data_IF_591185855423
#
_entry.id   IF_591185855423
#
_cell.length_a   1.000
_cell.length_b   1.000
_cell.length_c   1.000
_cell.angle_alpha   90.00
_cell.angle_beta   90.00
_cell.angle_gamma   90.00
#
_symmetry.space_group_name_H-M   'P 1'
#
loop_
_entity.id
_entity.type
_entity.pdbx_description
1 polymer ?
#
# COMPACT_ATOMS: atom_id res chain seq x y z
N UNK A 1 15.99 39.95 -2.23
CA UNK A 1 14.92 39.52 -1.00
C UNK A 1 14.22 38.33 -1.67
N UNK A 2 14.38 37.34 -1.78
CA UNK A 2 13.23 35.82 -2.21
C UNK A 2 12.55 35.73 -1.13
N UNK A 3 11.38 36.03 -0.98
CA UNK A 3 10.51 36.04 -0.26
C UNK A 3 10.12 34.00 -0.40
N UNK A 4 10.68 33.51 0.26
CA UNK A 4 9.82 31.99 0.59
C UNK A 4 8.89 31.86 1.16
N UNK A 5 8.32 31.73 -0.02
CA UNK A 5 6.50 31.60 0.42
C UNK A 5 6.61 29.80 1.06
N UNK A 6 6.80 29.77 2.28
CA UNK A 6 6.37 28.36 2.54
C UNK A 6 4.70 28.47 2.79
N UNK A 7 4.15 27.31 1.65
CA UNK A 7 3.08 27.52 1.47
C UNK A 7 2.68 26.22 2.56
N UNK A 8 2.13 26.88 3.94
CA UNK A 8 1.75 25.71 5.28
C UNK A 8 0.54 25.38 4.12
N UNK A 9 -0.22 24.09 3.92
CA UNK A 9 -1.16 23.95 3.44
C UNK A 9 -2.15 23.45 4.86
N UNK A 10 -2.97 24.00 5.22
CA UNK A 10 -3.59 24.15 6.36
C UNK A 10 -3.46 22.78 7.09
N UNK A 11 -3.82 22.77 8.03
CA UNK A 11 -3.82 21.26 8.72
C UNK A 11 -5.54 20.90 7.88
N UNK A 12 -5.79 20.22 6.83
CA UNK A 12 -6.59 19.23 5.96
C UNK A 12 -6.83 18.43 7.07
N UNK A 13 -8.08 18.05 7.68
CA UNK A 13 -8.27 16.68 7.61
C UNK A 13 -8.63 15.76 6.64
N UNK A 14 -8.48 15.77 5.36
CA UNK A 14 -8.73 15.45 4.25
C UNK A 14 -7.57 14.98 3.74
N UNK A 15 -7.17 14.00 3.26
CA UNK A 15 -6.13 13.45 2.00
C UNK A 15 -6.96 12.41 1.24
N UNK A 16 -6.76 12.98 0.09
CA UNK A 16 -6.54 12.74 -1.41
C UNK A 16 -5.56 11.44 -1.56
N UNK A 17 -6.12 9.98 -2.11
CA UNK A 17 -5.48 8.97 -2.00
C UNK A 17 -6.00 8.65 -4.32
N UNK A 18 -4.79 8.43 -4.45
CA UNK A 18 -4.79 7.86 -5.98
C UNK A 18 -5.10 6.20 -5.72
N UNK A 19 -5.12 4.99 -6.03
CA UNK A 19 -4.87 3.86 -6.65
C UNK A 19 -4.57 3.65 -7.98
N UNK A 20 -3.10 2.79 -8.12
CA UNK A 20 -2.86 2.75 -9.11
C UNK A 20 -3.12 0.81 -9.71
N UNK A 21 -4.20 0.41 -10.12
CA UNK A 21 -4.56 -0.45 -10.49
C UNK A 21 -3.90 -0.87 -11.74
N UNK A 22 -3.24 -1.65 -12.08
CA UNK A 22 -2.79 -1.97 -13.43
C UNK A 22 -1.87 -3.57 -13.48
N UNK A 23 -1.69 -3.55 -14.51
CA UNK A 23 -0.87 -4.73 -15.37
C UNK A 23 0.15 -4.90 -15.15
N UNK A 24 1.26 -5.93 -14.65
CA UNK A 24 2.25 -5.74 -14.12
C UNK A 24 3.24 -6.83 -15.20
N UNK A 25 4.67 -6.34 -16.23
CA UNK A 25 4.74 -7.50 -16.97
C UNK A 25 5.99 -8.01 -15.87
N UNK A 26 6.39 -8.85 -16.23
CA UNK A 26 6.71 -10.50 -15.23
C UNK A 26 8.32 -9.70 -15.08
N UNK A 27 8.72 -9.87 -14.28
CA UNK A 27 10.24 -9.80 -13.70
C UNK A 27 11.22 -8.97 -14.88
N UNK A 28 10.32 -7.67 -15.40
CA UNK A 28 10.86 -6.30 -15.90
C UNK A 28 10.41 -5.15 -15.39
N UNK A 29 12.12 -4.91 -14.66
CA UNK A 29 11.31 -3.35 -13.88
C UNK A 29 11.11 -1.99 -14.85
N UNK A 30 12.11 -2.19 -16.26
CA UNK A 30 12.17 -0.96 -16.99
C UNK A 30 10.35 -0.49 -17.64
N UNK A 31 9.82 -1.75 -17.81
CA UNK A 31 8.54 -2.15 -18.08
C UNK A 31 7.75 -1.39 -17.40
N UNK A 32 7.68 -1.64 -16.27
CA UNK A 32 6.56 -1.84 -15.23
C UNK A 32 6.90 0.02 -14.78
N UNK A 33 8.43 0.44 -14.32
CA UNK A 33 8.23 1.61 -14.71
C UNK A 33 7.89 2.33 -15.26
N UNK A 34 8.11 2.48 -16.68
CA UNK A 34 7.72 3.58 -17.95
C UNK A 34 5.83 3.50 -17.64
N UNK A 35 5.44 2.28 -17.48
CA UNK A 35 3.78 2.48 -17.13
C UNK A 35 3.64 3.05 -16.20
N UNK A 36 4.15 3.11 -15.30
CA UNK A 36 3.55 3.90 -13.88
C UNK A 36 4.02 4.85 -14.13
N UNK A 37 5.13 5.79 -14.65
CA UNK A 37 5.36 7.13 -15.06
C UNK A 37 4.86 7.60 -15.87
N UNK A 38 4.02 7.06 -16.69
CA UNK A 38 3.00 7.54 -18.36
C UNK A 38 1.82 7.87 -17.01
N UNK A 39 1.16 6.65 -16.31
CA UNK A 39 0.17 6.96 -15.99
C UNK A 39 0.48 8.07 -14.75
N UNK A 40 1.11 7.82 -14.13
CA UNK A 40 1.71 8.76 -12.72
C UNK A 40 2.15 10.41 -13.31
N UNK A 41 2.52 10.48 -14.56
CA UNK A 41 2.36 11.91 -14.92
C UNK A 41 1.12 12.91 -15.61
N UNK A 42 0.59 11.73 -16.53
CA UNK A 42 -0.64 12.11 -16.70
C UNK A 42 -1.89 12.30 -16.67
N UNK A 43 -1.61 11.82 -14.94
CA UNK A 43 -2.80 12.55 -14.48
C UNK A 43 -2.83 14.04 -13.78
N UNK A 44 -3.96 14.56 -14.16
CA UNK A 44 -4.22 16.20 -14.15
C UNK A 44 -4.99 16.14 -12.34
N UNK A 45 -5.40 15.72 -11.85
CA UNK A 45 -5.62 15.56 -10.41
C UNK A 45 -4.39 15.62 -9.41
N UNK A 46 -4.55 16.70 -8.54
CA UNK A 46 -3.23 16.25 -7.24
C UNK A 46 -4.05 15.58 -6.48
N UNK A 47 -3.00 15.03 -5.74
CA UNK A 47 -3.70 13.60 -4.76
C UNK A 47 -2.24 13.95 -3.98
N UNK A 48 -2.40 13.33 -2.65
CA UNK A 48 -1.38 13.56 -1.56
C UNK A 48 -0.50 12.11 -1.00
N UNK A 49 -1.30 10.72 -2.05
CA UNK A 49 -0.75 9.83 -1.72
C UNK A 49 -1.10 8.92 -2.98
N UNK A 50 0.15 8.60 -4.09
CA UNK A 50 -0.30 7.33 -4.77
C UNK A 50 0.16 6.24 -4.44
N UNK A 51 -0.63 5.05 -4.56
CA UNK A 51 -0.46 3.96 -4.20
C UNK A 51 -0.47 2.66 -5.63
N UNK A 52 0.74 2.02 -4.95
CA UNK A 52 0.98 0.93 -6.15
C UNK A 52 0.88 -0.45 -5.75
N UNK A 53 0.49 -1.51 -6.74
CA UNK A 53 0.55 -2.83 -5.82
C UNK A 53 1.92 -3.47 -5.27
N UNK A 54 1.66 -4.89 -4.87
CA UNK A 54 2.66 -5.67 -4.23
C UNK A 54 3.49 -5.57 -5.68
N UNK A 55 5.02 -5.61 -5.39
CA UNK A 55 5.85 -6.38 -5.98
C UNK A 55 5.86 -5.55 -7.65
N UNK A 56 5.44 -4.41 -7.46
CA UNK A 56 5.00 -3.53 -8.91
C UNK A 56 6.44 -3.23 -9.58
N UNK A 57 7.22 -3.39 -9.44
CA UNK A 57 8.21 -3.64 -10.61
C UNK A 57 8.73 -5.13 -11.38
N UNK A 58 8.05 -6.41 -10.66
CA UNK A 58 8.05 -8.03 -10.97
C UNK A 58 7.41 -8.64 -11.37
N UNK A 59 6.53 -8.40 -10.72
CA UNK A 59 5.01 -9.20 -10.50
C UNK A 59 5.76 -10.22 -8.86
N UNK A 60 4.65 -11.48 -8.54
CA UNK A 60 5.06 -12.18 -7.49
C UNK A 60 5.66 -13.00 -7.64
N UNK A 61 6.90 -13.04 -7.86
CA UNK A 61 7.99 -13.70 -8.48
C UNK A 61 8.51 -14.43 -7.10
N UNK A 62 9.51 -15.65 -7.59
CA UNK A 62 9.93 -16.68 -6.10
C UNK A 62 11.39 -16.62 -6.82
N UNK A 63 11.98 -15.89 -8.30
CA UNK A 63 13.33 -15.66 -8.31
C UNK A 63 13.77 -14.16 -7.90
N UNK A 64 13.74 -14.08 -6.53
CA UNK A 64 14.25 -12.85 -6.08
C UNK A 64 15.87 -12.12 -6.74
N UNK A 65 16.67 -13.24 -7.12
CA UNK A 65 18.18 -13.08 -7.35
C UNK A 65 17.99 -12.11 -9.00
N UNK A 66 17.14 -12.04 -9.64
CA UNK A 66 17.01 -11.89 -10.87
C UNK A 66 16.71 -10.14 -10.75
N UNK A 67 15.77 -9.75 -9.71
CA UNK A 67 14.69 -8.82 -9.59
C UNK A 67 15.48 -7.66 -8.29
N UNK A 68 16.01 -8.15 -7.60
CA UNK A 68 16.11 -7.59 -6.31
C UNK A 68 17.22 -6.45 -6.79
N UNK A 69 16.74 -5.15 -6.65
CA UNK A 69 17.46 -3.89 -6.15
C UNK A 69 17.63 -4.09 -4.83
N UNK A 70 18.72 -2.21 -4.34
CA UNK A 70 19.01 -2.16 -2.95
C UNK A 70 17.94 -1.24 -2.62
N UNK A 71 18.11 -0.45 -1.49
CA UNK A 71 17.59 1.01 -1.03
C UNK A 71 18.20 1.57 -1.57
N UNK A 72 19.08 1.91 -2.31
CA UNK A 72 19.90 2.56 -3.05
C UNK A 72 19.97 2.23 -4.57
N UNK A 73 19.08 1.29 -5.37
CA UNK A 73 18.68 1.32 -6.06
C UNK A 73 18.15 2.23 -7.73
N UNK A 74 18.23 2.11 -8.60
CA UNK A 74 17.18 2.76 -9.89
C UNK A 74 15.72 3.12 -9.21
N UNK A 75 15.05 2.32 -9.10
CA UNK A 75 13.56 2.42 -8.13
C UNK A 75 13.49 3.44 -7.13
N UNK A 76 14.42 2.58 -6.30
CA UNK A 76 13.79 4.42 -4.88
C UNK A 76 14.19 5.47 -5.88
N UNK A 77 15.35 5.51 -6.72
CA UNK A 77 16.05 6.81 -6.89
C UNK A 77 14.45 7.67 -7.76
N UNK A 78 14.24 6.65 -8.65
CA UNK A 78 12.60 7.20 -9.23
C UNK A 78 11.66 7.69 -8.95
N UNK A 79 11.50 6.76 -7.60
CA UNK A 79 10.05 6.96 -6.93
C UNK A 79 10.43 8.32 -6.12
N UNK A 80 11.51 8.72 -5.71
CA UNK A 80 12.13 10.43 -5.16
C UNK A 80 11.91 11.01 -6.21
N UNK A 81 12.28 11.14 -7.32
CA UNK A 81 12.10 12.21 -8.17
C UNK A 81 10.47 12.02 -8.30
N UNK A 82 9.78 11.40 -8.49
CA UNK A 82 8.20 11.53 -9.13
C UNK A 82 7.74 12.05 -7.65
N UNK A 83 7.79 11.47 -6.64
CA UNK A 83 7.62 11.75 -5.39
C UNK A 83 7.88 13.37 -5.24
N UNK A 84 8.53 14.27 -5.38
CA UNK A 84 9.07 15.58 -5.73
C UNK A 84 8.60 15.90 -6.66
N UNK A 85 8.34 15.84 -7.95
CA UNK A 85 7.48 16.35 -9.31
C UNK A 85 6.21 16.54 -8.59
N UNK A 86 5.55 15.85 -8.16
CA UNK A 86 3.92 16.32 -7.91
C UNK A 86 3.98 16.36 -6.81
N UNK A 87 4.77 16.58 -5.58
CA UNK A 87 4.63 17.24 -4.35
C UNK A 87 3.34 15.85 -3.69
N UNK A 88 3.73 14.98 -3.48
CA UNK A 88 3.14 13.79 -3.13
C UNK A 88 3.76 12.64 -2.62
N UNK A 89 3.35 11.83 -1.76
CA UNK A 89 3.74 10.43 -1.28
C UNK A 89 3.83 9.46 -1.88
N UNK A 90 4.60 8.37 -2.53
CA UNK A 90 4.18 7.26 -3.46
C UNK A 90 4.80 5.75 -2.35
N UNK A 91 3.83 4.83 -2.32
CA UNK A 91 4.06 3.55 -1.46
C UNK A 91 3.88 2.42 -2.52
N UNK A 92 3.86 1.67 -2.35
CA UNK A 92 4.17 0.23 -3.01
C UNK A 92 5.27 -1.10 -2.38
N UNK A 93 5.20 -2.02 -2.76
CA UNK A 93 6.41 -3.04 -2.78
C UNK A 93 6.85 -3.61 -3.63
N UNK A 94 8.12 -3.68 -3.43
CA UNK A 94 9.00 -4.35 -4.36
C UNK A 94 10.12 -5.20 -3.61
N UNK A 95 11.06 -5.64 -4.34
CA UNK A 95 12.16 -7.11 -4.30
C UNK A 95 13.07 -6.33 -4.00
N UNK A 96 13.84 -6.28 -2.43
CA UNK A 96 15.10 -5.70 -1.90
C UNK A 96 15.54 -6.66 -1.62
N UNK A 97 17.49 -6.44 -1.91
CA UNK A 97 18.39 -7.36 -1.00
C UNK A 97 18.75 -6.79 -0.40
N UNK A 98 18.56 -6.99 0.75
CA UNK A 98 19.56 -6.45 1.67
C UNK A 98 20.81 -7.35 2.87
N UNK A 99 21.97 -7.00 2.41
CA UNK A 99 22.93 -7.93 3.19
C UNK A 99 23.00 -9.38 2.26
N UNK A 100 22.68 -11.06 2.78
CA UNK A 100 22.58 -11.82 1.84
C UNK A 100 20.61 -12.24 2.13
N UNK A 101 20.28 -11.50 2.47
CA UNK A 101 18.93 -11.50 2.32
C UNK A 101 18.00 -10.84 1.66
N UNK A 102 16.66 -11.16 1.20
CA UNK A 102 15.76 -10.43 0.12
C UNK A 102 14.38 -10.45 0.58
N UNK A 103 13.71 -9.39 0.23
CA UNK A 103 12.68 -9.29 0.81
C UNK A 103 11.48 -8.08 0.30
N UNK A 104 10.36 -8.98 0.42
CA UNK A 104 9.12 -8.01 -0.48
C UNK A 104 9.25 -7.13 0.94
N UNK A 105 9.37 -5.76 0.35
CA UNK A 105 9.01 -4.56 1.29
C UNK A 105 8.47 -3.76 0.58
N UNK A 106 7.58 -2.92 1.05
CA UNK A 106 6.65 -1.77 0.73
C UNK A 106 7.13 -0.27 1.34
N UNK A 107 7.56 0.15 0.59
CA UNK A 107 8.40 1.40 0.25
C UNK A 107 7.13 2.77 0.98
N UNK A 108 7.41 3.38 1.46
CA UNK A 108 6.44 5.04 1.67
C UNK A 108 8.04 6.37 1.26
N UNK A 109 7.58 6.14 0.07
CA UNK A 109 8.42 7.40 -0.16
C UNK A 109 7.98 9.21 -0.37
N UNK A 110 8.33 10.16 1.01
CA UNK A 110 7.93 11.14 0.93
C UNK A 110 8.28 12.14 -0.04
N UNK A 111 7.48 12.97 -0.39
CA UNK A 111 7.82 14.46 -1.13
C UNK A 111 9.28 15.07 -0.41
N UNK A 112 9.58 14.69 0.23
CA UNK A 112 10.94 15.28 0.47
C UNK A 112 12.40 14.78 0.24
N UNK A 113 12.15 13.12 -0.52
CA UNK A 113 13.11 12.10 -0.49
C UNK A 113 13.27 11.43 0.79
N UNK A 114 12.98 11.57 1.59
CA UNK A 114 12.70 10.55 3.11
C UNK A 114 12.09 9.24 2.63
N UNK A 115 12.68 7.97 2.90
CA UNK A 115 11.81 6.88 2.76
C UNK A 115 11.65 5.83 4.15
N UNK A 116 10.63 5.47 4.57
CA UNK A 116 10.30 4.61 5.30
C UNK A 116 9.47 3.59 4.62
N UNK A 117 10.03 1.85 5.30
CA UNK A 117 9.40 1.01 4.44
C UNK A 117 8.66 -0.43 5.72
N UNK A 118 8.34 -1.22 4.78
CA UNK A 118 7.40 -2.35 5.86
C UNK A 118 8.29 -3.57 5.33
N UNK A 119 8.76 -4.28 5.71
CA UNK A 119 9.41 -5.79 5.54
C UNK A 119 8.02 -7.04 5.60
N UNK A 120 7.45 -7.25 4.36
CA UNK A 120 6.41 -8.47 4.85
C UNK A 120 6.44 -9.45 6.08
N UNK A 121 5.43 -9.73 6.56
CA UNK A 121 5.69 -10.14 8.19
C UNK A 121 5.28 -11.83 7.68
N UNK A 122 3.82 -12.33 6.85
CA UNK A 122 3.26 -12.90 6.76
C UNK A 122 3.70 -13.53 5.30
N UNK A 123 4.74 -14.24 4.99
CA UNK A 123 5.27 -15.06 3.15
C UNK A 123 4.31 -15.87 3.31
N UNK A 124 3.74 -15.96 2.06
CA UNK A 124 3.24 -16.95 1.57
C UNK A 124 3.40 -17.84 1.01
N UNK A 125 3.32 -19.04 1.96
CA UNK A 125 4.08 -20.45 2.20
C UNK A 125 3.72 -21.43 1.05
N UNK A 126 2.20 -21.70 0.94
CA UNK A 126 1.66 -22.44 -0.48
C UNK A 126 2.79 -22.11 -2.06
N UNK A 127 2.95 -20.47 -1.83
CA UNK A 127 3.84 -20.55 -3.06
C UNK A 127 5.59 -20.90 -2.74
N UNK A 128 5.83 -21.32 -1.58
CA UNK A 128 6.92 -21.07 -1.06
C UNK A 128 7.83 -19.83 -1.15
N UNK A 129 7.36 -18.64 -0.71
CA UNK A 129 7.56 -17.53 -0.55
C UNK A 129 8.56 -17.21 0.32
N UNK A 130 8.59 -18.43 1.47
CA UNK A 130 9.47 -18.25 2.88
C UNK A 130 10.58 -19.18 2.48
N UNK A 131 10.95 -19.86 1.59
CA UNK A 131 11.69 -20.17 0.99
C UNK A 131 12.89 -19.43 0.54
N UNK A 132 12.41 -18.49 -0.09
CA UNK A 132 13.21 -17.41 -1.04
C UNK A 132 13.38 -15.74 -0.09
N UNK A 133 12.59 -15.70 0.47
CA UNK A 133 12.52 -14.35 1.15
C UNK A 133 12.42 -14.50 2.60
N UNK A 134 12.77 -13.37 3.25
CA UNK A 134 13.16 -12.83 4.47
C UNK A 134 11.95 -12.42 5.24
N UNK A 135 11.31 -13.05 5.85
CA UNK A 135 9.88 -12.44 6.92
C UNK A 135 10.35 -10.86 7.45
N UNK A 136 9.64 -9.89 7.69
CA UNK A 136 9.47 -8.89 8.67
C UNK A 136 9.35 -9.56 10.47
N UNK A 137 9.65 -8.33 10.92
CA UNK A 137 9.15 -8.52 12.13
C UNK A 137 8.31 -7.43 13.14
N UNK A 138 8.71 -6.05 12.08
CA UNK A 138 7.93 -4.98 12.95
C UNK A 138 6.73 -4.54 11.97
N UNK A 139 5.26 -4.00 12.82
CA UNK A 139 4.23 -3.22 12.15
C UNK A 139 5.15 -1.77 12.05
N UNK A 140 5.14 -1.45 10.89
CA UNK A 140 5.08 -0.24 10.77
C UNK A 140 3.97 1.06 10.54
N UNK A 141 3.62 2.11 11.49
CA UNK A 141 3.18 3.12 11.27
C UNK A 141 3.69 4.16 10.37
N UNK A 142 3.38 4.74 9.53
CA UNK A 142 4.01 6.11 8.78
C UNK A 142 2.93 7.05 9.12
N UNK A 143 3.71 8.39 10.04
CA UNK A 143 3.09 9.56 9.80
C UNK A 143 3.06 10.44 8.49
N UNK A 144 1.84 11.14 7.88
CA UNK A 144 2.17 11.38 6.46
C UNK A 144 1.06 12.71 7.11
N UNK A 145 0.99 13.75 6.66
CA UNK A 145 -0.13 14.94 6.55
C UNK A 145 -1.38 14.54 7.48
N UNK A 146 -0.58 14.22 8.75
CA UNK A 146 -1.47 14.04 10.18
C UNK A 146 -1.84 12.56 10.15
N UNK A 147 -1.89 12.18 9.42
CA UNK A 147 -2.33 10.52 9.33
C UNK A 147 -1.80 9.51 9.49
N UNK A 148 -1.66 8.58 10.54
CA UNK A 148 -1.37 7.44 11.24
C UNK A 148 -1.37 6.12 10.17
N UNK A 149 -0.60 5.91 8.74
CA UNK A 149 -0.90 5.34 8.06
C UNK A 149 -0.29 3.42 8.52
N UNK A 150 -0.92 2.70 8.74
CA UNK A 150 -0.49 1.40 8.63
C UNK A 150 -0.22 0.24 7.26
N UNK A 151 0.99 -0.05 7.49
CA UNK A 151 1.69 -0.33 5.91
C UNK A 151 1.39 -2.10 6.21
N UNK A 152 0.65 -2.68 5.39
CA UNK A 152 0.45 -4.00 4.84
C UNK A 152 1.14 -4.79 3.96
N UNK A 153 1.02 -6.36 3.58
CA UNK A 153 1.27 -6.74 2.08
C UNK A 153 0.70 -8.41 1.88
N UNK A 154 -0.49 -8.31 1.17
CA UNK A 154 -1.29 -9.13 0.58
C UNK A 154 -1.10 -10.01 1.52
N UNK A 155 -0.78 -11.26 1.86
CA UNK A 155 -1.33 -12.53 2.96
C UNK A 155 -1.03 -11.49 4.40
N UNK A 156 -0.82 -10.66 4.81
CA UNK A 156 -1.24 -10.15 6.13
C UNK A 156 -2.50 -10.51 6.03
N UNK A 157 -3.29 -9.70 5.09
CA UNK A 157 -4.88 -9.29 5.12
C UNK A 157 -5.49 -10.55 5.82
N UNK A 158 -4.80 -11.82 5.94
CA UNK A 158 -5.48 -13.06 6.06
C UNK A 158 -5.09 -12.88 8.06
N UNK A 159 -4.49 -12.18 8.87
CA UNK A 159 -3.70 -12.24 9.76
C UNK A 159 -4.34 -11.33 10.90
N UNK A 160 -6.14 -10.99 11.32
CA UNK A 160 -6.29 -9.95 12.11
C UNK A 160 -5.10 -9.72 13.50
N UNK A 161 -4.76 -10.29 13.59
CA UNK A 161 -4.18 -9.95 15.34
C UNK A 161 -3.11 -9.36 15.18
N UNK A 162 -2.33 -9.61 13.90
CA UNK A 162 -1.04 -8.40 13.43
C UNK A 162 -2.01 -6.90 13.01
N UNK A 163 -2.69 -7.03 12.38
CA UNK A 163 -3.49 -6.05 11.62
C UNK A 163 -4.21 -5.34 12.61
N UNK A 164 -4.56 -5.87 14.34
CA UNK A 164 -5.36 -5.27 15.35
C UNK A 164 -4.89 -3.63 15.24
N UNK A 165 -6.11 -2.92 15.65
CA UNK A 165 -5.43 -1.51 15.69
C UNK A 165 -5.40 -0.88 17.66
N UNK A 166 -4.27 -1.17 17.58
CA UNK A 166 -3.26 -1.09 18.84
C UNK A 166 -2.62 0.26 19.21
N UNK A 167 -2.25 1.05 17.88
CA UNK A 167 -1.64 2.01 17.90
C UNK A 167 -2.57 3.40 17.32
N UNK A 168 -3.56 3.40 17.30
CA UNK A 168 -4.37 3.81 16.50
C UNK A 168 -4.33 4.37 15.69
N UNK A 169 -4.02 3.75 14.60
CA UNK A 169 -3.72 3.76 13.05
C UNK A 169 -4.87 4.25 12.63
N UNK A 170 -5.13 5.59 11.45
CA UNK A 170 -5.82 6.18 10.83
C UNK A 170 -6.39 5.11 9.86
N UNK A 171 -5.41 4.88 8.65
CA UNK A 171 -5.53 4.17 7.50
C UNK A 171 -4.65 2.83 7.47
N UNK A 172 -5.68 1.80 7.45
CA UNK A 172 -4.63 0.68 7.10
C UNK A 172 -4.91 0.00 5.34
N UNK A 173 -3.67 0.07 4.88
CA UNK A 173 -3.04 0.32 3.45
C UNK A 173 -2.57 -1.01 2.79
N UNK A 174 -2.75 -1.81 2.22
CA UNK A 174 -2.53 -3.58 1.59
C UNK A 174 -2.03 -3.13 0.33
N UNK A 175 -1.07 -3.72 -0.30
CA UNK A 175 -0.94 -3.68 -1.66
C UNK A 175 -0.38 -5.60 -1.88
N UNK A 176 -0.98 -5.59 -2.96
CA UNK A 176 -1.28 -7.31 -3.48
C UNK A 176 -0.75 -7.93 -4.69
N UNK A 177 -0.65 -8.90 -4.90
CA UNK A 177 -0.82 -9.50 -6.33
C UNK A 177 -2.18 -10.59 -5.98
N UNK A 178 -3.31 -10.78 -5.66
CA UNK A 178 -4.15 -11.42 -5.24
C UNK A 178 -5.09 -11.88 -6.49
N UNK A 179 -4.82 -12.92 -6.06
CA UNK A 179 -5.39 -14.25 -7.69
C UNK A 179 -6.83 -14.32 -7.71
N UNK A 180 -7.67 -14.41 -9.07
CA UNK A 180 -9.03 -14.48 -8.99
C UNK A 180 -9.43 -15.65 -8.30
N UNK A 181 -8.87 -16.89 -7.66
CA UNK A 181 -9.45 -18.12 -7.21
C UNK A 181 -9.50 -17.99 -5.89
N UNK A 182 -8.90 -16.82 -5.66
CA UNK A 182 -8.98 -16.32 -3.58
C UNK A 182 -9.46 -14.91 -3.60
N UNK A 183 -10.51 -14.35 -4.89
CA UNK A 183 -10.88 -12.60 -4.80
C UNK A 183 -11.90 -12.74 -4.12
N UNK A 184 -12.89 -13.82 -3.26
CA UNK A 184 -13.99 -13.64 -2.20
C UNK A 184 -13.58 -13.02 -1.14
N UNK A 185 -12.28 -14.03 -0.67
CA UNK A 185 -11.43 -13.66 0.42
C UNK A 185 -11.15 -11.97 1.05
N UNK A 186 -10.39 -11.59 -0.75
CA UNK A 186 -9.38 -10.06 -0.69
C UNK A 186 -10.79 -9.38 -0.28
N UNK A 187 -12.17 -9.41 -0.56
CA UNK A 187 -13.21 -8.25 -0.35
C UNK A 187 -13.55 -8.31 0.62
N UNK A 188 -14.12 -9.53 1.34
CA UNK A 188 -14.55 -9.85 2.29
C UNK A 188 -13.84 -9.25 3.34
N UNK A 189 -12.40 -9.90 3.20
CA UNK A 189 -10.92 -9.46 4.55
C UNK A 189 -11.28 -7.47 4.50
N UNK A 190 -10.79 -6.97 3.38
CA UNK A 190 -10.95 -5.72 3.43
C UNK A 190 -11.91 -4.98 4.00
N UNK A 191 -13.23 -5.09 4.02
CA UNK A 191 -14.25 -4.71 4.55
C UNK A 191 -13.91 -4.95 6.03
N UNK A 192 -13.47 -6.25 6.41
CA UNK A 192 -13.86 -6.51 7.65
C UNK A 192 -12.91 -5.93 8.86
N UNK A 193 -11.44 -5.51 8.37
CA UNK A 193 -10.07 -4.94 9.12
C UNK A 193 -11.17 -3.69 9.11
N UNK A 194 -11.21 -2.93 8.08
CA UNK A 194 -12.06 -1.69 8.64
C UNK A 194 -13.09 -1.42 9.44
N UNK A 195 -13.88 -2.35 9.46
CA UNK A 195 -15.00 -2.17 10.77
C UNK A 195 -14.28 -2.73 11.96
N UNK A 196 -13.50 -3.83 12.02
CA UNK A 196 -13.46 -4.35 13.31
C UNK A 196 -12.07 -3.41 13.92
N UNK A 197 -10.84 -2.85 12.94
CA UNK A 197 -10.00 -2.08 13.62
C UNK A 197 -10.55 0.08 13.32
N UNK A 198 -11.97 0.37 13.12
CA UNK A 198 -12.76 0.93 12.78
C UNK A 198 -11.74 2.51 12.11
N UNK A 199 -10.91 2.07 10.95
CA UNK A 199 -10.47 2.83 10.41
C UNK A 199 -10.29 2.69 9.04
N UNK A 200 -9.85 3.67 8.29
CA UNK A 200 -10.04 3.40 6.59
C UNK A 200 -9.63 2.13 6.26
N UNK A 201 -9.68 1.11 5.10
CA UNK A 201 -9.01 0.23 4.99
C UNK A 201 -9.00 0.06 2.83
N UNK A 202 -7.68 0.47 2.77
CA UNK A 202 -7.48 0.53 1.25
C UNK A 202 -6.44 -1.03 0.78
N UNK A 203 -7.25 -1.71 -0.34
CA UNK A 203 -6.54 -2.58 -0.76
C UNK A 203 -6.31 -2.35 -2.31
N UNK A 204 -5.25 -2.42 -2.65
CA UNK A 204 -4.64 -2.37 -4.20
C UNK A 204 -4.09 -3.14 -4.21
N UNK A 205 -4.54 -3.84 -5.65
CA UNK A 205 -4.38 -5.26 -6.33
C UNK A 205 -4.36 -4.70 -7.83
N UNK A 206 -3.47 -5.73 -8.46
CA UNK A 206 -2.93 -6.03 -9.82
C UNK A 206 -4.02 -6.13 -10.57
N UNK A 207 -4.19 -5.95 -11.83
CA UNK A 207 -4.69 -7.07 -13.03
C UNK A 207 -4.10 -7.90 -13.98
N UNK A 208 -5.00 -8.53 -14.97
CA UNK A 208 -4.00 -9.64 -16.06
C UNK A 208 -3.51 -10.79 -15.39
N UNK A 209 -2.80 -11.34 -16.34
CA UNK A 209 -2.25 -12.42 -16.30
C UNK A 209 -0.71 -12.58 -15.64
N UNK A 210 -0.14 -13.62 -14.84
CA UNK A 210 1.33 -13.36 -14.63
C UNK A 210 2.22 -14.64 -15.57
N UNK A 211 3.37 -14.85 -15.62
CA UNK A 211 3.98 -16.05 -15.97
C UNK A 211 3.44 -17.40 -16.02
N UNK A 212 3.15 -17.78 -14.53
CA UNK A 212 2.47 -19.07 -14.48
C UNK A 212 0.88 -19.02 -14.85
N UNK A 213 0.33 -18.07 -15.34
CA UNK A 213 -1.25 -18.10 -15.91
C UNK A 213 -1.97 -17.89 -14.81
N UNK A 214 -1.65 -17.72 -13.82
CA UNK A 214 -2.42 -17.08 -12.24
C UNK A 214 -3.11 -15.64 -13.32
N UNK A 215 -4.57 -15.63 -13.22
CA UNK A 215 -5.80 -14.55 -13.30
C UNK A 215 -5.33 -13.58 -12.12
N UNK A 216 -5.28 -12.36 -12.11
CA UNK A 216 -5.76 -11.23 -11.14
C UNK A 216 -7.01 -10.06 -11.68
N UNK A 217 -8.13 -10.40 -10.99
CA UNK A 217 -8.75 -9.57 -11.18
C UNK A 217 -9.43 -8.06 -11.53
N UNK A 218 -8.31 -7.19 -10.35
CA UNK A 218 -8.01 -6.28 -9.59
C UNK A 218 -9.15 -6.10 -7.96
N UNK A 219 -9.56 -5.39 -8.29
CA UNK A 219 -10.40 -5.34 -7.08
C UNK A 219 -10.03 -4.50 -6.20
N UNK A 220 -8.89 -3.81 -6.33
CA UNK A 220 -8.68 -2.54 -5.65
C UNK A 220 -9.84 -2.06 -5.02
N UNK A 221 -10.27 -1.80 -3.62
CA UNK A 221 -10.88 -1.28 -2.90
C UNK A 221 -11.03 -0.65 -1.59
N UNK A 222 -11.79 0.82 -1.87
CA UNK A 222 -11.26 1.19 -0.48
C UNK A 222 -12.83 1.05 0.44
N UNK A 223 -12.41 0.78 2.05
CA UNK A 223 -13.96 1.21 3.07
C UNK A 223 -13.71 2.02 4.00
N UNK A 224 -14.38 2.79 4.21
CA UNK A 224 -14.04 3.88 5.54
C UNK A 224 -14.59 2.97 6.89
N UNK A 225 -14.41 3.51 8.19
CA UNK A 225 -14.21 2.96 8.99
C UNK A 225 -15.36 2.41 9.93
N UNK A 226 -16.37 2.13 9.34
CA UNK A 226 -17.75 1.76 9.38
C UNK A 226 -17.95 0.72 8.38
N UNK A 227 -17.06 0.38 7.90
CA UNK A 227 -17.15 -0.71 6.17
C UNK A 227 -18.03 -0.49 4.96
N UNK A 228 -18.29 0.67 4.64
CA UNK A 228 -19.08 1.36 3.85
C UNK A 228 -18.00 1.60 2.23
N UNK A 229 -18.39 0.91 1.61
CA UNK A 229 -17.36 0.93 0.34
C UNK A 229 -17.41 2.31 -0.41
N UNK A 230 -16.15 2.78 -0.68
CA UNK A 230 -15.85 4.10 -1.46
C UNK A 230 -15.30 4.16 -2.01
N UNK A 231 -14.85 3.16 -2.83
CA UNK A 231 -14.14 2.65 -4.08
C UNK A 231 -14.06 1.91 -4.77
N UNK A 232 -14.60 0.85 -5.67
CA UNK A 232 -14.46 -0.44 -6.32
C UNK A 232 -14.09 -0.25 -7.50
N UNK A 233 -12.77 -0.83 -7.86
CA UNK A 233 -12.29 -0.58 -9.42
C UNK A 233 -12.48 -1.70 -10.02
N UNK A 234 -13.04 -2.68 -9.50
CA UNK A 234 -13.66 -3.80 -10.34
C UNK A 234 -12.42 -4.49 -11.20
N UNK A 235 -12.53 -4.49 -12.56
CA UNK A 235 -11.43 -4.93 -13.55
C UNK A 235 -10.86 -4.17 -14.22
N UNK A 236 -10.82 -2.81 -13.83
CA UNK A 236 -10.25 -1.38 -14.47
C UNK A 236 -9.16 -1.23 -14.81
N UNK A 237 -8.32 -0.88 -15.78
CA UNK A 237 -7.20 -0.43 -15.26
C UNK A 237 -6.98 0.94 -15.53
N UNK A 238 -6.51 1.81 -14.43
CA UNK A 238 -6.43 2.76 -14.60
C UNK A 238 -5.92 3.56 -12.86
N UNK A 239 -6.08 5.38 -12.84
CA UNK A 239 -5.99 5.84 -11.63
C UNK A 239 -7.02 5.92 -10.79
N UNK A 240 -7.42 5.64 -9.38
CA UNK A 240 -8.35 5.87 -8.92
C UNK A 240 -8.50 7.13 -7.75
N UNK A 241 -8.89 8.25 -7.83
CA UNK A 241 -8.74 9.29 -6.89
C UNK A 241 -10.09 9.73 -6.22
N UNK A 242 -9.65 9.14 -4.55
CA UNK A 242 -10.69 9.77 -3.66
C UNK A 242 -10.15 10.55 -2.81
N UNK A 243 -11.27 10.78 -1.74
CA UNK A 243 -10.72 11.66 -0.77
C UNK A 243 -11.28 10.79 0.74
N UNK A 244 -10.14 10.75 1.63
CA UNK A 244 -10.84 10.56 2.92
C UNK A 244 -10.67 11.81 3.86
N UNK A 245 -11.92 11.48 5.25
CA UNK A 245 -12.10 12.19 5.90
C UNK A 245 -11.65 12.23 7.56
N UNK A 246 -10.43 12.30 7.55
CA UNK A 246 -10.25 12.20 9.28
C UNK A 246 -11.60 12.41 10.47
N UNK A 247 -11.71 13.80 10.08
CA UNK A 247 -12.90 14.64 10.98
C UNK A 247 -13.93 13.21 11.38
N UNK A 248 -14.60 13.07 10.59
CA UNK A 248 -15.74 12.31 10.15
C UNK A 248 -15.34 10.58 10.92
N UNK A 249 -13.78 10.03 10.68
CA UNK A 249 -13.41 9.32 11.56
C UNK A 249 -13.50 9.62 12.88
N UNK A 250 -13.38 10.13 13.27
CA UNK A 250 -12.66 11.05 15.07
C UNK A 250 -14.07 11.18 15.61
N UNK A 251 -14.99 11.64 14.92
CA UNK A 251 -16.27 12.01 15.31
C UNK A 251 -17.26 10.54 15.78
N UNK A 252 -16.88 9.49 14.56
CA UNK A 252 -17.14 8.12 14.98
C UNK A 252 -16.71 7.47 15.91
N UNK A 253 -15.85 7.37 16.15
CA UNK A 253 -14.66 6.68 16.90
C UNK A 253 -14.78 7.20 18.22
N UNK A 254 -15.39 8.76 18.52
CA UNK A 254 -15.46 9.28 19.75
C UNK A 254 -17.24 8.97 20.09
N UNK A 255 -18.34 8.63 19.05
CA UNK A 255 -19.33 8.10 19.58
C UNK A 255 -19.65 6.87 19.37
N UNK A 256 -18.94 5.72 18.77
CA UNK A 256 -19.02 4.23 19.15
C UNK A 256 -18.15 3.76 19.86
N UNK A 257 -16.76 4.43 20.48
CA UNK A 257 -16.15 3.91 21.18
C UNK A 257 -15.54 2.42 21.23
N UNK A 258 -15.70 1.48 19.95
CA UNK A 258 -15.69 0.39 20.45
C UNK A 258 -13.85 -0.47 20.23
N UNK A 259 -13.14 1.04 20.16
CA UNK A 259 -11.65 0.29 20.29
C UNK A 259 -11.19 0.64 21.49
N UNK A 260 -11.95 0.90 22.72
CA UNK A 260 -11.39 0.94 23.81
C UNK A 260 -11.94 -0.16 24.96
N UNK A 261 -12.84 -1.17 23.99
CA UNK A 261 -13.00 -2.49 24.54
C UNK A 261 -12.27 -3.47 24.31
N UNK A 262 -10.85 -3.41 22.93
CA UNK A 262 -10.01 -3.95 22.53
C UNK A 262 -9.29 -4.70 23.53
N UNK A 263 -8.96 -6.20 23.24
CA UNK A 263 -8.18 -6.44 24.11
C UNK A 263 -6.77 -7.02 23.94
N UNK A 264 -5.83 -6.78 25.20
CA UNK A 264 -4.26 -7.10 25.17
C UNK A 264 -4.02 -7.77 24.94
N UNK A 265 -2.29 -8.10 24.12
CA UNK A 265 -2.23 -9.00 23.57
C UNK A 265 -0.56 -8.80 23.12
N UNK A 266 0.41 -9.45 23.01
CA UNK A 266 1.78 -9.24 22.69
C UNK A 266 1.71 -10.40 21.26
N UNK A 267 2.65 -9.82 20.51
CA UNK A 267 2.85 -10.89 19.14
C UNK A 267 4.75 -11.53 19.26
N UNK A 268 4.55 -12.46 19.20
CA UNK A 268 6.11 -12.93 19.27
C UNK A 268 6.57 -13.40 17.93
#
# INVERSE_FOLDING_TARGET
>A
MDAFFCIFKPNSNLMKIALFQTKLAWENPEINRTLIEEYFLNEDESFDLFVLPEMFTSGFTMNPSFVAETMEGETIAWLKDLAKKKTCAITGSLVIKENDNFYNRMVFVFPSGEVQFYNKRHLFTLAGEDKVYTKGTEKIIVNYNNWNICLQICYDLRFPVFARNVENYDLLLYVANWPKPRINAWDVLLKARAIENMCYTIGVNRIGEDANKLEYPGHSQAFDYLGNQMVDCEDELGVFIFELDKSSQNEARAKFNFLNDKDAFEIH
#
